data_IF_809911124803
#
_entry.id   IF_809911124803
#
_cell.length_a   1.000
_cell.length_b   1.000
_cell.length_c   1.000
_cell.angle_alpha   90.00
_cell.angle_beta   90.00
_cell.angle_gamma   90.00
#
_symmetry.space_group_name_H-M   'P 1'
#
loop_
_entity.id
_entity.type
_entity.pdbx_description
1 polymer ?
#
# COMPACT_ATOMS: atom_id res chain seq x y z
N UNK A 1 -26.26 32.27 -2.54
CA UNK A 1 -25.38 31.24 -2.82
C UNK A 1 -25.13 30.04 -2.34
N UNK A 2 -25.80 28.59 -2.83
CA UNK A 2 -26.47 27.70 -1.79
C UNK A 2 -25.20 26.49 -2.05
N UNK A 3 -24.34 27.10 -1.11
CA UNK A 3 -22.82 26.35 -0.60
C UNK A 3 -23.53 24.43 -0.44
N UNK A 4 -23.45 23.90 -1.32
CA UNK A 4 -23.72 22.52 -1.04
C UNK A 4 -22.46 21.82 -0.06
N UNK A 5 -22.72 21.34 0.71
CA UNK A 5 -21.47 20.64 1.97
C UNK A 5 -21.23 19.40 1.04
N UNK A 6 -20.30 19.33 0.13
CA UNK A 6 -19.28 18.26 -0.05
C UNK A 6 -19.15 17.24 0.93
N UNK A 7 -20.05 16.12 1.68
CA UNK A 7 -18.79 15.19 2.44
C UNK A 7 -17.82 14.74 1.58
N UNK A 8 -16.11 13.90 2.38
CA UNK A 8 -15.33 13.42 1.86
C UNK A 8 -15.80 11.87 1.29
N UNK A 9 -15.98 11.19 0.32
CA UNK A 9 -16.41 9.97 -0.24
C UNK A 9 -15.44 9.05 0.89
N UNK A 10 -16.26 7.75 1.29
CA UNK A 10 -15.77 6.84 2.10
C UNK A 10 -15.36 6.39 0.94
N UNK A 11 -13.79 5.68 1.88
CA UNK A 11 -12.32 5.00 0.94
C UNK A 11 -12.58 3.94 2.58
N UNK A 12 -12.63 2.95 2.08
CA UNK A 12 -11.76 1.78 2.30
C UNK A 12 -11.05 0.68 1.98
N UNK A 13 -10.10 0.30 2.71
CA UNK A 13 -9.32 -0.92 2.41
C UNK A 13 -9.51 -1.94 2.03
N UNK A 14 -9.09 -2.32 1.19
CA UNK A 14 -9.46 -3.40 -0.09
C UNK A 14 -9.19 -4.76 0.64
N UNK A 15 -8.07 -4.88 1.77
CA UNK A 15 -8.04 -6.25 2.49
C UNK A 15 -8.74 -6.18 3.42
N UNK A 16 -9.08 -5.08 4.29
CA UNK A 16 -9.91 -5.72 5.68
C UNK A 16 -11.22 -4.32 5.41
N UNK A 17 -11.57 -3.85 4.69
CA UNK A 17 -12.75 -3.25 4.71
C UNK A 17 -12.83 -1.99 5.90
N UNK A 18 -11.54 -1.75 6.61
CA UNK A 18 -11.46 -0.63 7.31
C UNK A 18 -11.24 0.83 6.48
N UNK A 19 -12.03 1.50 6.83
CA UNK A 19 -12.26 3.26 6.91
C UNK A 19 -10.96 3.72 6.63
N UNK A 20 -10.50 4.54 5.35
CA UNK A 20 -9.13 4.69 5.46
C UNK A 20 -9.49 6.69 4.82
N UNK A 21 -8.39 7.29 5.04
CA UNK A 21 -8.21 8.37 4.20
C UNK A 21 -8.91 8.63 3.09
N UNK A 22 -9.88 9.25 2.61
CA UNK A 22 -9.69 9.63 1.28
C UNK A 22 -9.14 9.97 0.50
N UNK A 23 -8.20 9.16 -0.50
CA UNK A 23 -7.64 9.49 -1.43
C UNK A 23 -8.09 9.41 -2.95
N UNK A 24 -8.37 10.55 -4.20
CA UNK A 24 -8.62 10.62 -4.93
C UNK A 24 -7.44 9.97 -6.07
N UNK A 25 -6.04 9.81 -5.88
CA UNK A 25 -5.48 9.55 -6.68
C UNK A 25 -5.09 8.15 -6.17
N UNK A 26 -5.28 7.70 -4.59
CA UNK A 26 -5.48 6.34 -4.34
C UNK A 26 -6.66 5.29 -3.89
N UNK A 27 -7.49 5.15 -5.02
CA UNK A 27 -8.90 4.93 -4.39
C UNK A 27 -8.91 3.61 -3.96
N UNK A 28 -7.93 2.67 -3.67
CA UNK A 28 -8.12 1.20 -3.37
C UNK A 28 -6.65 1.20 -2.81
N UNK A 29 -6.38 1.89 -1.64
CA UNK A 29 -5.09 1.60 -0.93
C UNK A 29 -5.15 1.25 0.00
N UNK A 30 -4.31 -0.01 0.10
CA UNK A 30 -4.28 -0.75 2.16
C UNK A 30 -4.00 0.23 3.17
N UNK A 31 -4.58 -0.46 3.99
CA UNK A 31 -4.18 0.78 5.40
C UNK A 31 -2.96 0.52 5.87
N UNK A 32 -2.23 0.74 6.66
CA UNK A 32 -0.97 1.14 6.91
C UNK A 32 -1.04 -0.17 8.18
N UNK A 33 -2.01 -0.50 8.85
CA UNK A 33 -2.10 -1.65 9.38
C UNK A 33 -1.94 -3.02 8.56
N UNK A 34 -2.46 -3.06 7.28
CA UNK A 34 -2.86 -4.32 6.40
C UNK A 34 -0.76 -3.95 5.22
N UNK A 35 -0.56 -2.81 5.41
CA UNK A 35 0.66 -2.97 4.99
C UNK A 35 1.62 -3.63 5.50
N UNK A 36 1.32 -3.30 7.33
CA UNK A 36 2.49 -4.38 8.01
C UNK A 36 2.29 -5.73 8.18
N UNK A 37 1.22 -5.74 7.61
CA UNK A 37 1.04 -7.48 7.59
C UNK A 37 1.00 -8.14 5.81
N UNK A 38 2.11 -7.42 5.10
CA UNK A 38 2.27 -7.88 3.92
C UNK A 38 3.45 -8.89 3.78
N UNK A 39 3.33 -10.06 2.72
CA UNK A 39 3.52 -10.86 2.77
C UNK A 39 4.19 -11.09 1.76
N UNK A 40 5.84 -12.16 1.17
CA UNK A 40 5.44 -12.52 0.04
C UNK A 40 4.86 -13.68 -0.53
N UNK A 41 5.02 -14.21 -1.53
CA UNK A 41 4.40 -15.54 -2.38
C UNK A 41 4.56 -17.08 -1.16
N UNK A 42 5.52 -16.82 -0.89
CA UNK A 42 5.69 -17.97 0.51
C UNK A 42 5.25 -17.52 1.71
N UNK A 43 4.95 -16.48 2.03
CA UNK A 43 4.04 -16.18 3.02
C UNK A 43 4.93 -15.47 4.22
N UNK A 44 6.37 -15.07 3.70
CA UNK A 44 7.53 -14.37 4.67
C UNK A 44 6.97 -13.13 4.85
N UNK A 45 7.35 -12.27 5.63
CA UNK A 45 6.57 -11.15 6.21
C UNK A 45 7.89 -9.87 5.48
N UNK A 46 7.12 -8.77 4.80
CA UNK A 46 7.53 -8.30 4.44
C UNK A 46 7.66 -6.60 4.49
N UNK A 47 8.53 -5.73 4.36
CA UNK A 47 8.54 -4.15 4.99
C UNK A 47 9.03 -3.34 3.63
N UNK A 48 8.05 -2.45 3.42
CA UNK A 48 8.48 -1.87 2.23
C UNK A 48 9.21 -0.30 2.76
N UNK A 49 10.14 0.05 1.90
CA UNK A 49 11.17 0.89 1.73
C UNK A 49 11.27 2.03 0.81
N UNK A 50 11.70 2.75 0.92
CA UNK A 50 12.01 3.85 -0.30
C UNK A 50 13.79 3.85 -0.56
N UNK A 51 13.79 3.60 -1.59
CA UNK A 51 15.12 3.30 -2.11
C UNK A 51 16.35 4.47 -2.15
N UNK A 52 15.23 6.07 -2.27
CA UNK A 52 16.39 6.89 -1.73
C UNK A 52 16.07 7.82 -0.87
N UNK A 53 16.30 8.76 -0.73
CA UNK A 53 16.53 9.85 0.41
C UNK A 53 15.56 10.97 -0.08
N UNK A 54 15.20 11.34 -1.23
CA UNK A 54 14.19 11.95 -2.30
C UNK A 54 12.90 11.16 -1.95
N UNK A 55 12.67 9.80 -1.51
CA UNK A 55 11.30 9.40 -1.76
C UNK A 55 11.08 8.93 -3.03
N UNK A 56 12.31 8.71 -3.84
CA UNK A 56 12.14 8.08 -5.30
C UNK A 56 12.17 6.85 -5.23
N UNK A 57 11.38 5.88 -5.43
CA UNK A 57 12.24 4.34 -5.94
C UNK A 57 11.22 3.48 -4.18
N UNK A 58 10.60 2.60 -4.65
CA UNK A 58 9.95 1.74 -3.66
C UNK A 58 10.52 0.34 -3.45
N UNK A 59 11.26 -0.29 -3.00
CA UNK A 59 11.57 -1.81 -2.67
C UNK A 59 10.81 -2.49 -1.52
N UNK A 60 10.64 -3.97 -1.59
CA UNK A 60 10.47 -4.90 -0.55
C UNK A 60 11.46 -5.74 0.40
N UNK A 61 11.40 -5.62 1.31
CA UNK A 61 12.64 -6.63 2.17
C UNK A 61 11.85 -7.09 3.53
N UNK A 62 12.46 -8.39 3.34
CA UNK A 62 12.20 -9.69 4.13
C UNK A 62 12.43 -9.00 5.26
N UNK A 63 11.39 -8.87 6.63
CA UNK A 63 12.09 -8.57 7.66
C UNK A 63 12.46 -10.00 8.40
N UNK A 64 12.70 -10.38 8.10
CA UNK A 64 13.56 -11.94 8.93
C UNK A 64 14.77 -11.60 8.57
N UNK A 65 15.30 -11.42 7.44
CA UNK A 65 16.97 -11.45 6.89
C UNK A 65 17.39 -9.84 6.52
N UNK A 66 16.70 -8.71 6.81
CA UNK A 66 16.53 -7.50 5.69
C UNK A 66 16.95 -7.72 4.48
N UNK A 67 16.94 -8.65 4.07
CA UNK A 67 17.29 -8.94 2.59
C UNK A 67 16.24 -7.84 1.45
N UNK A 68 17.05 -7.90 0.41
CA UNK A 68 16.26 -6.81 -0.49
C UNK A 68 15.51 -7.96 -1.77
N UNK A 69 13.90 -7.44 -2.17
CA UNK A 69 13.43 -8.18 -2.68
C UNK A 69 13.38 -7.59 -3.87
N UNK A 70 13.37 -8.61 -5.10
CA UNK A 70 13.32 -8.26 -6.68
C UNK A 70 11.92 -7.86 -6.51
N UNK A 71 11.05 -8.51 -5.95
CA UNK A 71 9.74 -8.39 -6.63
C UNK A 71 9.10 -7.28 -5.47
N UNK A 72 7.96 -6.21 -6.28
CA UNK A 72 7.46 -5.36 -5.55
C UNK A 72 5.87 -6.14 -5.67
N UNK A 73 5.65 -7.36 -5.65
CA UNK A 73 4.22 -8.36 -5.43
C UNK A 73 4.34 -8.30 -3.74
N UNK A 74 3.01 -8.45 -2.83
CA UNK A 74 2.76 -8.85 -2.30
C UNK A 74 1.71 -9.47 -1.87
N UNK A 75 1.30 -9.88 -0.64
CA UNK A 75 0.03 -10.90 -0.46
C UNK A 75 -0.55 -9.92 0.73
N UNK A 76 -1.42 -9.54 0.92
CA UNK A 76 -2.27 -9.07 2.39
C UNK A 76 -3.32 -9.61 2.54
N UNK A 77 -3.83 -10.93 3.63
CA UNK A 77 -4.94 -11.69 3.37
C UNK A 77 -5.19 -12.47 2.31
N UNK A 78 -4.17 -13.09 1.48
CA UNK A 78 -4.55 -13.85 -0.10
C UNK A 78 -4.33 -13.14 -1.12
N UNK A 79 -5.29 -11.35 -0.92
CA UNK A 79 -5.05 -10.54 -1.65
C UNK A 79 -3.77 -10.01 -2.29
N UNK A 80 -3.77 -10.00 -3.56
CA UNK A 80 -2.23 -9.65 -4.18
C UNK A 80 -2.21 -8.40 -4.52
N UNK A 81 -1.27 -7.69 -3.88
CA UNK A 81 -0.82 -6.38 -4.08
C UNK A 81 0.47 -5.93 -4.88
N UNK A 82 0.46 -4.65 -5.41
CA UNK A 82 2.07 -3.98 -5.87
C UNK A 82 1.93 -2.82 -4.92
N UNK A 83 3.59 -2.85 -4.50
CA UNK A 83 3.95 -2.24 -4.14
C UNK A 83 4.00 -0.40 -5.31
N UNK A 84 4.45 0.85 -4.42
CA UNK A 84 4.22 1.85 -6.27
C UNK A 84 4.66 2.87 -5.23
N UNK A 85 5.59 3.51 -5.53
CA UNK A 85 6.14 5.34 -5.54
C UNK A 85 4.70 6.32 -5.47
N UNK A 86 4.38 6.33 -3.75
CA UNK A 86 3.32 7.52 -3.83
C UNK A 86 3.81 9.26 -4.79
N UNK A 87 3.12 9.78 -4.56
CA UNK A 87 3.39 11.00 -5.42
C UNK A 87 4.18 12.04 -4.84
N UNK A 88 4.00 11.91 -3.38
CA UNK A 88 4.79 12.28 -2.33
C UNK A 88 6.10 11.79 -1.90
N UNK A 89 6.17 10.66 -2.88
CA UNK A 89 7.44 9.81 -1.98
C UNK A 89 7.32 9.14 -0.98
N UNK A 90 5.71 8.64 -1.23
CA UNK A 90 5.67 7.68 0.21
C UNK A 90 5.66 6.41 -0.74
N UNK A 91 4.83 5.30 0.20
CA UNK A 91 4.97 3.65 -0.45
C UNK A 91 3.59 3.86 -0.31
N UNK A 92 2.67 2.98 -1.42
CA UNK A 92 1.59 2.67 -1.62
C UNK A 92 0.99 1.10 -1.87
N UNK A 93 0.41 0.56 -1.61
CA UNK A 93 0.03 -0.36 -1.98
C UNK A 93 -1.42 -0.90 -2.84
N UNK A 94 -1.21 -1.33 -4.10
CA UNK A 94 -2.44 -1.02 -4.80
C UNK A 94 -3.04 -2.65 -5.15
N UNK A 95 -3.96 -3.08 -5.27
CA UNK A 95 -4.77 -4.30 -5.57
C UNK A 95 -4.40 -4.50 -7.04
N UNK A 96 -3.77 -5.41 -7.27
CA UNK A 96 -3.55 -5.90 -8.63
C UNK A 96 -5.05 -6.88 -8.92
N UNK A 97 -6.03 -5.96 -9.48
CA UNK A 97 -7.00 -6.03 -10.37
C UNK A 97 -6.75 -7.67 -11.36
N UNK A 98 -7.50 -8.95 -10.74
CA UNK A 98 -7.30 -9.54 -12.01
C UNK A 98 -7.92 -9.11 -13.63
#
# INVERSE_FOLDING_TARGET
MNIKKEYPKQQHCPACSRYVKHSTRYPDYACDKCVLKAVDSKGRALQFINTTSAGHGCQAVLKETNELTKSKTCFIKGIKFKAQVAYLGGIVLLPKVK
#
